data_IF_179350877907
#
_entry.id   IF_179350877907
#
_cell.length_a   1.000
_cell.length_b   1.000
_cell.length_c   1.000
_cell.angle_alpha   90.00
_cell.angle_beta   90.00
_cell.angle_gamma   90.00
#
_symmetry.space_group_name_H-M   'P 1'
#
loop_
_entity.id
_entity.type
_entity.pdbx_description
1 polymer ?
#
# COMPACT_ATOMS: atom_id res chain seq x y z
N UNK A 1 -13.03 16.27 9.40
CA UNK A 1 -11.30 15.45 8.94
C UNK A 1 -11.67 15.09 7.75
N UNK A 2 -10.61 15.70 6.85
CA UNK A 2 -10.49 15.16 5.58
C UNK A 2 -9.60 13.68 5.85
N UNK A 3 -10.05 13.02 4.64
CA UNK A 3 -9.36 11.29 5.14
C UNK A 3 -7.90 11.30 3.78
N UNK A 4 -7.47 10.53 4.38
CA UNK A 4 -6.01 10.02 3.61
C UNK A 4 -6.51 9.36 1.56
N UNK A 5 -5.97 10.05 1.04
CA UNK A 5 -6.10 9.33 -0.32
C UNK A 5 -4.64 8.41 -0.56
N UNK A 6 -4.83 6.94 -0.26
CA UNK A 6 -3.95 6.15 -0.67
C UNK A 6 -4.26 5.85 -2.21
N UNK A 7 -2.55 5.66 -2.88
CA UNK A 7 -3.33 5.47 -4.72
C UNK A 7 -2.57 3.94 -4.69
N UNK A 8 -3.24 3.04 -4.81
CA UNK A 8 -2.27 1.91 -5.64
C UNK A 8 -1.90 1.77 -6.73
N UNK A 9 -0.95 0.97 -7.18
CA UNK A 9 -0.63 0.79 -8.67
C UNK A 9 0.67 -0.27 -8.23
N UNK A 10 0.29 -0.91 -9.49
CA UNK A 10 1.78 -2.07 -9.79
C UNK A 10 2.51 -2.01 -10.43
N UNK A 11 4.34 -1.65 -10.12
CA UNK A 11 4.94 -1.83 -10.77
C UNK A 11 5.23 -2.89 -11.20
N UNK A 12 6.12 -3.21 -12.72
CA UNK A 12 6.98 -4.76 -13.18
C UNK A 12 8.36 -4.45 -13.27
N UNK A 13 8.90 -5.50 -11.85
CA UNK A 13 10.32 -5.14 -11.84
C UNK A 13 11.01 -6.03 -12.54
N UNK A 14 12.56 -6.18 -12.95
CA UNK A 14 12.96 -7.42 -13.31
C UNK A 14 12.55 -8.41 -13.51
N UNK A 15 12.60 -9.63 -14.09
CA UNK A 15 12.54 -11.19 -14.40
C UNK A 15 11.00 -11.31 -13.98
N UNK A 16 10.36 -10.24 -14.55
CA UNK A 16 8.77 -10.08 -14.20
C UNK A 16 7.85 -10.31 -13.11
N UNK A 17 8.73 -10.04 -12.28
CA UNK A 17 8.43 -9.49 -10.99
C UNK A 17 7.27 -8.51 -10.87
N UNK A 18 6.09 -8.50 -9.83
CA UNK A 18 5.55 -7.54 -9.89
C UNK A 18 5.33 -7.36 -8.49
N UNK A 19 5.00 -5.76 -8.35
CA UNK A 19 4.86 -4.81 -7.14
C UNK A 19 3.87 -4.26 -6.94
N UNK A 20 3.18 -4.27 -5.89
CA UNK A 20 2.40 -3.61 -5.70
C UNK A 20 2.51 -2.08 -4.77
N UNK A 21 2.74 -0.89 -5.46
CA UNK A 21 2.57 0.31 -4.52
C UNK A 21 1.88 0.98 -4.31
N UNK A 22 1.81 1.40 -2.51
CA UNK A 22 1.01 2.13 -2.08
C UNK A 22 1.46 3.94 -1.62
N UNK A 23 0.96 4.60 -2.55
CA UNK A 23 1.46 6.06 -2.39
C UNK A 23 0.46 7.03 -1.85
N UNK A 24 0.53 8.37 -2.00
CA UNK A 24 -0.20 9.13 -1.39
C UNK A 24 0.11 9.31 0.38
N UNK A 25 0.80 8.46 0.95
CA UNK A 25 0.60 8.43 2.82
C UNK A 25 1.88 9.28 3.66
N UNK A 26 1.18 10.91 2.50
CA UNK A 26 2.06 12.14 3.13
C UNK A 26 2.21 12.44 4.68
N UNK A 27 1.05 12.15 5.17
CA UNK A 27 0.75 12.49 6.38
C UNK A 27 1.40 11.97 7.72
N UNK A 28 1.89 13.14 7.83
CA UNK A 28 3.25 12.63 9.12
C UNK A 28 2.23 11.50 9.97
N UNK A 29 0.77 12.04 10.95
CA UNK A 29 0.24 11.40 11.70
C UNK A 29 0.13 10.14 10.98
N UNK A 30 0.44 9.29 10.26
CA UNK A 30 0.00 8.10 9.51
C UNK A 30 1.44 7.44 9.86
N UNK A 31 1.47 6.37 10.42
CA UNK A 31 2.32 5.40 11.26
C UNK A 31 2.87 4.47 9.77
N UNK A 32 3.39 4.91 8.63
CA UNK A 32 4.01 4.18 7.44
C UNK A 32 4.51 2.43 8.08
N UNK A 33 5.48 2.40 8.94
CA UNK A 33 5.60 1.08 9.10
C UNK A 33 4.82 0.04 9.76
N UNK A 34 3.70 0.72 11.15
CA UNK A 34 2.43 0.09 11.44
C UNK A 34 1.71 -0.32 9.99
N UNK A 35 1.18 0.62 9.28
CA UNK A 35 0.53 0.09 7.67
C UNK A 35 1.13 -0.67 7.19
N UNK A 36 2.26 -0.43 6.95
CA UNK A 36 2.80 -1.61 5.91
C UNK A 36 2.80 -2.87 6.27
N UNK A 37 3.17 -3.13 7.83
CA UNK A 37 3.17 -4.37 8.52
C UNK A 37 1.68 -4.71 8.55
N UNK A 38 0.80 -4.00 8.79
CA UNK A 38 -0.97 -4.94 8.16
C UNK A 38 -1.62 -5.10 6.92
N UNK A 39 -0.36 -4.51 6.16
CA UNK A 39 -0.73 -4.59 4.72
C UNK A 39 -0.27 -6.31 4.47
N UNK A 40 0.97 -5.93 4.99
CA UNK A 40 1.99 -6.76 4.82
C UNK A 40 0.87 -8.74 5.20
N UNK A 41 0.56 -8.43 6.34
CA UNK A 41 0.03 -9.26 7.36
C UNK A 41 -1.02 -9.81 6.62
N UNK A 42 -2.15 -8.66 6.09
CA UNK A 42 -3.44 -8.88 5.36
C UNK A 42 -3.29 -9.71 4.02
N UNK A 43 -2.19 -9.25 3.61
CA UNK A 43 -1.82 -9.74 2.13
C UNK A 43 -1.26 -10.96 1.97
N UNK A 44 -0.33 -11.43 3.12
CA UNK A 44 0.38 -12.76 2.99
C UNK A 44 1.72 -12.25 2.22
N UNK A 45 1.68 -11.20 2.09
CA UNK A 45 2.93 -10.92 1.20
C UNK A 45 4.04 -9.98 1.92
N UNK A 46 5.25 -10.31 1.03
CA UNK A 46 6.87 -9.32 1.84
C UNK A 46 6.29 -8.33 1.40
N UNK A 47 7.00 -7.36 1.37
CA UNK A 47 7.11 -5.83 1.36
C UNK A 47 8.67 -5.13 1.97
N UNK A 48 8.43 -3.77 1.71
CA UNK A 48 8.98 -2.94 2.25
C UNK A 48 8.80 -1.61 2.33
N UNK A 49 9.16 -0.60 2.61
CA UNK A 49 8.86 0.91 2.76
C UNK A 49 10.04 1.84 2.58
N UNK A 50 10.08 2.41 1.38
CA UNK A 50 10.98 3.43 0.71
C UNK A 50 10.04 5.08 0.94
N UNK A 51 10.97 5.73 1.98
CA UNK A 51 10.10 7.05 1.92
C UNK A 51 9.11 6.29 2.87
N UNK A 52 7.93 6.91 1.81
CA UNK A 52 6.73 7.35 2.34
C UNK A 52 5.62 6.34 1.63
N UNK A 53 6.41 5.35 0.92
CA UNK A 53 5.83 4.07 -0.41
C UNK A 53 5.96 2.95 0.02
N UNK A 54 5.12 2.27 0.22
CA UNK A 54 5.00 0.59 0.72
C UNK A 54 4.91 -0.12 -0.70
N UNK A 55 5.61 -0.84 -0.69
CA UNK A 55 6.03 -1.85 -2.09
C UNK A 55 5.65 -2.87 -1.27
N UNK A 56 4.48 -3.95 -1.77
CA UNK A 56 4.21 -5.07 -1.74
C UNK A 56 5.17 -5.84 -2.98
N UNK A 57 5.31 -7.54 -2.57
CA UNK A 57 5.64 -8.09 -3.52
C UNK A 57 4.31 -8.76 -4.41
N UNK A 58 4.33 -9.11 -5.45
CA UNK A 58 2.83 -9.47 -6.15
C UNK A 58 2.48 -8.15 -6.01
N UNK A 59 0.76 -9.09 -6.91
CA UNK A 59 -0.22 -8.32 -7.26
C UNK A 59 -1.48 -8.19 -6.20
N UNK A 60 -1.73 -7.27 -5.35
CA UNK A 60 -2.22 -7.46 -3.92
C UNK A 60 -2.61 -5.63 -4.04
N UNK A 61 -3.36 -5.08 -5.40
CA UNK A 61 -4.32 -3.85 -5.42
C UNK A 61 -5.47 -4.29 -4.93
N UNK A 62 -6.33 -5.40 -5.23
CA UNK A 62 -7.35 -5.76 -4.20
C UNK A 62 -7.65 -5.62 -2.92
N UNK A 63 -7.02 -6.62 -2.55
CA UNK A 63 -6.67 -7.08 -0.96
C UNK A 63 -6.19 -5.71 0.07
N UNK A 64 -5.09 -5.09 -0.53
CA UNK A 64 -4.82 -3.99 -0.52
C UNK A 64 -6.00 -3.08 -0.08
N UNK A 65 -6.47 -2.40 -1.14
CA UNK A 65 -7.52 -1.32 -1.29
C UNK A 65 -8.78 -1.55 0.13
N UNK A 66 -9.06 -3.15 0.01
CA UNK A 66 -10.20 -3.16 0.99
C UNK A 66 -9.78 -3.05 2.46
N UNK A 67 -8.15 -3.70 2.68
CA UNK A 67 -7.69 -3.16 3.87
C UNK A 67 -7.66 -1.37 4.13
N UNK A 68 -7.13 -0.75 3.22
CA UNK A 68 -7.03 0.30 3.31
C UNK A 68 -8.64 1.36 3.68
N UNK A 69 -9.58 0.89 3.27
CA UNK A 69 -10.84 1.51 2.99
C UNK A 69 -11.43 0.82 4.72
N UNK A 70 -11.06 -0.11 5.04
CA UNK A 70 -10.97 -0.81 6.78
C UNK A 70 -10.89 0.26 7.68
N UNK A 71 -9.36 0.73 7.00
CA UNK A 71 -9.06 1.38 7.89
C UNK A 71 -9.30 3.30 7.64
N UNK A 72 -9.88 3.49 7.09
CA UNK A 72 -10.68 5.02 6.54
C UNK A 72 -9.75 6.08 5.83
N UNK A 73 -9.32 5.06 4.59
CA UNK A 73 -8.57 5.49 3.69
C UNK A 73 -9.40 5.32 2.55
N UNK A 74 -9.23 6.61 1.74
CA UNK A 74 -10.09 6.75 0.54
C UNK A 74 -9.25 5.64 -0.40
N UNK A 75 -9.27 5.52 -1.31
CA UNK A 75 -8.23 4.54 -2.23
C UNK A 75 -8.86 4.75 -4.15
N UNK A 76 -7.47 5.35 -4.83
CA UNK A 76 -7.53 5.20 -5.94
C UNK A 76 -6.66 4.10 -6.45
N UNK A 77 -7.02 3.14 -7.32
CA UNK A 77 -6.43 2.20 -8.17
C UNK A 77 -6.00 2.37 -9.19
N UNK A 78 -5.16 2.57 -9.83
CA UNK A 78 -4.71 2.83 -10.59
C UNK A 78 -4.57 1.26 -11.42
#
# INVERSE_FOLDING_TARGET
>A
KEQQCAILSTDRRRYGKIVTKVEGLEDSAIDINQLAKLLKNKCAAGGTVKGRTIELQGDHKKKAAGVLRNNGFNVEVR
#
